data_IF_702429101570
#
_entry.id   IF_702429101570
#
_cell.length_a   1.000
_cell.length_b   1.000
_cell.length_c   1.000
_cell.angle_alpha   90.00
_cell.angle_beta   90.00
_cell.angle_gamma   90.00
#
_symmetry.space_group_name_H-M   'P 1'
#
loop_
_entity.id
_entity.type
_entity.pdbx_description
1 polymer ?
#
# COMPACT_ATOMS: atom_id res chain seq x y z
N UNK A 1 -15.00 -4.28 9.76
CA UNK A 1 -14.13 -5.08 8.88
C UNK A 1 -12.54 -5.50 9.41
N UNK A 2 -13.02 -6.62 9.99
CA UNK A 2 -11.59 -7.52 10.50
C UNK A 2 -11.16 -7.97 9.19
N UNK A 3 -9.56 -7.82 9.21
CA UNK A 3 -8.87 -7.96 7.87
C UNK A 3 -8.18 -8.84 8.94
N UNK A 4 -7.89 -10.44 8.54
CA UNK A 4 -6.73 -11.25 9.02
C UNK A 4 -5.53 -11.50 7.90
N UNK A 5 -4.43 -11.40 8.68
CA UNK A 5 -3.58 -11.81 7.40
C UNK A 5 -2.22 -13.13 7.82
N UNK A 6 -2.52 -13.95 7.63
CA UNK A 6 -1.01 -14.89 7.56
C UNK A 6 0.22 -14.60 7.17
N UNK A 7 1.01 -13.64 7.03
CA UNK A 7 2.30 -13.86 6.70
C UNK A 7 3.32 -14.96 6.10
N UNK A 8 3.04 -16.17 6.89
CA UNK A 8 3.32 -17.56 6.63
C UNK A 8 3.26 -17.72 4.90
N UNK A 9 1.79 -17.62 4.85
CA UNK A 9 1.56 -17.94 3.49
C UNK A 9 1.03 -16.86 2.81
N UNK A 10 1.69 -15.76 3.31
CA UNK A 10 1.09 -14.15 2.58
C UNK A 10 0.11 -14.21 1.85
N UNK A 11 -0.99 -14.36 2.85
CA UNK A 11 -2.46 -14.45 2.35
C UNK A 11 -3.39 -13.60 3.22
N UNK A 12 -4.19 -12.63 2.20
CA UNK A 12 -5.35 -11.51 3.41
C UNK A 12 -6.71 -12.04 3.31
N UNK A 13 -7.49 -12.19 4.66
CA UNK A 13 -8.78 -12.67 4.31
C UNK A 13 -9.56 -11.61 5.23
N UNK A 14 -10.18 -11.33 4.41
CA UNK A 14 -11.39 -9.87 4.61
C UNK A 14 -12.90 -10.25 4.12
N UNK A 15 -13.76 -10.23 5.37
CA UNK A 15 -14.81 -10.50 5.12
C UNK A 15 -15.25 -11.71 4.56
N UNK A 16 -14.68 -13.01 4.84
CA UNK A 16 -14.89 -14.11 4.08
C UNK A 16 -14.40 -14.33 2.80
N UNK A 17 -13.58 -13.26 1.94
CA UNK A 17 -13.08 -13.39 0.76
C UNK A 17 -11.75 -13.57 0.38
N UNK A 18 -10.87 -14.30 0.18
CA UNK A 18 -9.33 -13.99 0.17
C UNK A 18 -9.13 -13.94 -0.86
N UNK A 19 -7.98 -12.91 -0.35
CA UNK A 19 -7.05 -12.12 -1.92
C UNK A 19 -5.89 -12.96 -2.03
N UNK A 20 -5.85 -13.45 -4.01
CA UNK A 20 -5.28 -14.20 -4.12
C UNK A 20 -3.88 -13.24 -3.89
N UNK A 21 -2.73 -14.35 -3.21
CA UNK A 21 -1.44 -14.06 -3.03
C UNK A 21 -0.46 -14.23 -4.40
N UNK A 22 -0.09 -12.48 -4.21
CA UNK A 22 1.30 -12.32 -5.07
C UNK A 22 2.15 -12.58 -5.09
N UNK A 23 3.19 -12.59 -6.00
CA UNK A 23 4.50 -12.67 -5.52
C UNK A 23 5.67 -11.61 -6.53
N UNK A 24 6.24 -10.35 -6.26
CA UNK A 24 6.83 -9.59 -7.13
C UNK A 24 8.15 -9.46 -6.85
N UNK A 25 8.77 -9.94 -8.10
CA UNK A 25 10.38 -9.53 -8.38
C UNK A 25 10.80 -8.37 -8.63
N UNK A 26 11.76 -8.30 -7.69
CA UNK A 26 12.44 -6.82 -7.94
C UNK A 26 13.70 -6.97 -8.48
N UNK A 27 14.34 -6.41 -9.49
CA UNK A 27 15.61 -6.16 -10.06
C UNK A 27 16.38 -5.00 -9.74
N UNK A 28 17.24 -4.95 -8.88
CA UNK A 28 18.14 -3.81 -8.76
C UNK A 28 18.49 -3.00 -9.94
N UNK A 29 17.23 -2.74 -10.33
CA UNK A 29 17.17 -1.65 -11.85
C UNK A 29 17.80 -0.43 -10.70
N UNK A 30 18.00 0.94 -12.10
CA UNK A 30 17.47 2.23 -11.03
C UNK A 30 16.66 2.63 -11.17
N UNK A 31 16.66 3.15 -9.87
CA UNK A 31 15.40 3.71 -8.77
C UNK A 31 14.96 4.73 -9.12
N UNK A 32 13.50 4.82 -9.79
CA UNK A 32 12.58 5.63 -10.17
C UNK A 32 12.40 6.43 -8.86
N UNK A 33 12.15 7.95 -8.93
CA UNK A 33 11.37 8.67 -7.89
C UNK A 33 10.02 9.04 -8.75
N UNK A 34 9.39 9.28 -7.59
CA UNK A 34 7.84 10.40 -7.53
C UNK A 34 8.44 11.78 -6.78
N UNK A 35 7.67 12.43 -8.14
CA UNK A 35 7.97 13.92 -7.97
C UNK A 35 7.00 14.96 -7.11
N UNK A 36 7.09 15.79 -6.58
CA UNK A 36 5.49 16.12 -5.70
C UNK A 36 4.97 16.99 -7.10
N UNK A 37 3.77 17.04 -7.45
CA UNK A 37 3.06 17.53 -8.47
C UNK A 37 2.58 18.88 -8.24
N UNK A 38 2.36 19.39 -7.01
CA UNK A 38 2.45 20.84 -6.74
C UNK A 38 2.98 20.79 -4.94
N UNK A 39 3.57 22.07 -5.03
CA UNK A 39 3.63 22.52 -3.43
C UNK A 39 2.78 22.24 -2.57
N UNK A 40 3.56 21.50 -1.60
CA UNK A 40 2.59 20.73 -0.24
C UNK A 40 2.83 21.56 0.73
N UNK A 41 2.35 21.12 1.82
CA UNK A 41 2.98 21.56 2.96
C UNK A 41 2.03 20.12 4.13
N UNK A 42 2.67 19.41 4.64
CA UNK A 42 3.07 18.49 5.66
C UNK A 42 2.73 18.93 7.14
N UNK A 43 1.29 19.13 7.79
CA UNK A 43 1.04 19.42 8.75
C UNK A 43 2.44 18.67 10.17
N UNK A 44 2.39 19.19 11.02
CA UNK A 44 3.13 18.38 12.47
C UNK A 44 2.26 17.50 13.09
N UNK A 45 2.85 16.66 13.21
CA UNK A 45 2.64 15.55 14.07
C UNK A 45 1.16 15.00 13.15
N UNK A 46 1.04 14.55 11.44
CA UNK A 46 -0.03 14.18 11.11
C UNK A 46 0.84 13.51 9.77
N UNK A 47 -0.32 12.51 9.13
CA UNK A 47 -0.14 11.66 8.38
C UNK A 47 -1.16 12.75 7.12
N UNK A 48 -0.77 12.68 5.95
CA UNK A 48 -1.35 13.38 4.42
C UNK A 48 -1.05 12.36 3.56
N UNK A 49 -1.91 13.05 2.46
CA UNK A 49 -1.82 12.37 1.16
C UNK A 49 -1.06 13.14 0.17
N UNK A 50 -0.18 13.30 -0.60
CA UNK A 50 0.48 14.42 -1.89
C UNK A 50 0.36 13.53 -2.86
N UNK A 51 -0.02 14.37 -4.12
CA UNK A 51 -0.45 13.92 -5.21
C UNK A 51 1.22 14.20 -6.06
N UNK A 52 1.64 12.92 -6.02
CA UNK A 52 3.06 12.64 -6.61
C UNK A 52 2.94 12.18 -8.49
N UNK A 53 3.97 12.42 -9.41
CA UNK A 53 3.84 11.85 -10.56
C UNK A 53 5.16 11.47 -10.70
N UNK A 54 5.30 10.24 -11.90
CA UNK A 54 7.23 9.76 -11.88
C UNK A 54 8.04 10.32 -12.60
N UNK A 55 8.73 10.16 -12.46
CA UNK A 55 10.12 10.90 -13.55
C UNK A 55 10.30 10.43 -14.34
N UNK A 56 10.30 8.74 -14.73
CA UNK A 56 10.10 8.46 -16.23
C UNK A 56 8.66 7.24 -16.13
N UNK A 57 7.32 7.98 -16.50
CA UNK A 57 6.46 6.97 -16.78
C UNK A 57 6.35 5.99 -17.54
N UNK A 58 7.33 6.07 -18.55
CA UNK A 58 7.04 4.47 -19.79
C UNK A 58 8.16 3.39 -19.28
N UNK A 59 8.10 3.61 -18.54
CA UNK A 59 9.39 2.29 -18.42
C UNK A 59 8.69 1.13 -17.75
N UNK A 60 8.30 1.28 -16.43
CA UNK A 60 7.69 -0.09 -15.51
C UNK A 60 5.71 0.36 -15.65
N UNK A 61 5.68 -0.70 -15.23
CA UNK A 61 3.80 -0.46 -14.84
C UNK A 61 3.33 -0.85 -13.41
N UNK A 62 4.66 -0.89 -13.09
CA UNK A 62 4.00 -1.48 -11.32
C UNK A 62 5.45 -1.25 -10.49
N UNK A 63 5.14 -0.26 -9.57
CA UNK A 63 6.63 -0.34 -8.48
C UNK A 63 6.36 -0.39 -7.14
N UNK A 64 7.23 -0.73 -6.23
CA UNK A 64 7.55 -0.59 -4.89
C UNK A 64 7.82 0.48 -4.45
N UNK A 65 6.70 1.16 -3.89
CA UNK A 65 7.51 2.27 -3.35
C UNK A 65 8.30 2.20 -2.18
N UNK A 66 9.10 2.87 -1.62
CA UNK A 66 10.39 2.72 -0.43
C UNK A 66 10.50 4.21 -0.08
N UNK A 67 10.46 4.14 1.49
CA UNK A 67 11.03 5.70 1.83
C UNK A 67 12.29 6.14 0.68
N UNK A 68 12.19 7.36 0.39
CA UNK A 68 13.28 8.02 -0.08
C UNK A 68 14.86 8.10 0.98
N UNK A 69 15.15 6.94 1.13
CA UNK A 69 16.22 6.50 1.78
C UNK A 69 17.75 7.85 1.83
N UNK A 70 17.97 8.20 0.89
CA UNK A 70 18.69 9.23 0.76
C UNK A 70 18.12 10.34 0.77
N UNK A 71 17.34 10.76 0.67
CA UNK A 71 16.46 12.37 1.53
C UNK A 71 16.01 12.47 2.70
N UNK A 72 15.70 11.05 3.53
CA UNK A 72 15.21 11.34 5.06
C UNK A 72 15.41 12.58 5.76
N UNK A 73 14.81 14.07 5.38
CA UNK A 73 15.06 14.69 6.02
C UNK A 73 14.04 14.53 7.61
N UNK A 74 15.26 13.97 8.49
CA UNK A 74 14.57 13.76 9.87
C UNK A 74 13.06 13.61 10.17
N UNK A 75 12.53 12.53 10.43
CA UNK A 75 11.19 12.83 11.10
C UNK A 75 10.09 12.95 9.98
N UNK A 76 10.42 12.73 8.73
CA UNK A 76 9.23 12.44 7.77
C UNK A 76 9.25 11.18 7.16
N UNK A 77 8.32 10.22 7.24
CA UNK A 77 7.85 8.75 7.21
C UNK A 77 7.13 8.33 5.92
N UNK A 78 7.42 7.96 4.32
CA UNK A 78 6.44 7.26 3.58
C UNK A 78 6.05 6.16 3.30
N UNK A 79 4.45 5.71 3.20
CA UNK A 79 4.56 4.59 3.71
C UNK A 79 4.56 3.47 2.39
N UNK A 80 5.00 2.51 2.42
CA UNK A 80 5.48 1.07 1.62
C UNK A 80 3.93 1.11 0.78
N UNK A 81 3.86 0.94 -0.61
CA UNK A 81 3.14 0.60 -1.70
C UNK A 81 3.35 0.12 -2.97
N UNK A 82 2.77 -0.58 -2.81
CA UNK A 82 2.76 -1.24 -4.34
C UNK A 82 1.52 -0.21 -5.50
N UNK A 83 2.72 0.65 -6.40
CA UNK A 83 1.70 1.76 -6.96
C UNK A 83 1.58 1.20 -8.55
N UNK A 84 0.91 1.45 -9.33
CA UNK A 84 0.50 1.74 -11.05
C UNK A 84 0.97 2.98 -11.27
N UNK A 85 2.35 2.78 -12.14
CA UNK A 85 2.88 4.27 -13.08
C UNK A 85 1.95 4.53 -13.85
N UNK A 86 0.95 3.95 -14.32
CA UNK A 86 0.25 4.07 -15.64
C UNK A 86 -0.72 5.16 -15.04
N UNK A 87 -0.85 5.69 -13.69
CA UNK A 87 -1.51 6.51 -13.42
C UNK A 87 -1.00 8.09 -13.42
N UNK A 88 -1.79 8.63 -14.09
CA UNK A 88 -1.94 10.25 -14.12
C UNK A 88 -1.05 10.73 -12.84
N UNK A 89 -1.81 9.99 -11.38
CA UNK A 89 -1.20 10.41 -10.04
C UNK A 89 -1.09 9.67 -9.14
N UNK A 90 -0.05 9.70 -8.99
CA UNK A 90 0.55 8.77 -7.85
C UNK A 90 -0.01 8.85 -5.63
N UNK A 91 -1.09 8.74 -5.53
CA UNK A 91 -0.98 8.78 -4.07
C UNK A 91 0.47 8.35 -2.92
N UNK A 92 0.89 9.83 -2.46
CA UNK A 92 1.99 9.18 -1.56
C UNK A 92 1.63 9.85 -0.21
N UNK A 93 1.54 8.42 0.60
CA UNK A 93 1.02 8.68 1.90
C UNK A 93 2.14 9.11 2.96
N UNK A 94 2.35 9.91 3.73
CA UNK A 94 3.37 10.33 4.30
C UNK A 94 2.87 11.09 5.86
N UNK A 95 3.78 10.77 6.73
CA UNK A 95 3.42 10.92 7.99
C UNK A 95 4.90 12.18 8.83
N UNK A 96 4.27 12.83 9.01
CA UNK A 96 4.89 14.16 9.56
C UNK A 96 5.67 13.58 11.29
N UNK A 97 6.45 13.21 12.10
CA UNK A 97 6.76 13.17 13.06
C UNK A 97 7.42 14.24 13.86
N UNK A 98 7.61 15.80 12.69
CA UNK A 98 7.96 16.74 13.41
C UNK A 98 6.98 17.54 14.45
N UNK A 99 7.19 18.18 15.43
CA UNK A 99 6.74 19.13 15.74
C UNK A 99 6.44 20.47 15.15
N UNK A 100 7.34 20.48 14.05
CA UNK A 100 6.58 21.51 12.82
C UNK A 100 6.31 21.26 11.36
N UNK A 101 5.38 22.10 10.88
CA UNK A 101 5.26 21.78 9.37
C UNK A 101 6.06 21.98 8.33
N UNK A 102 5.99 21.15 7.72
CA UNK A 102 7.09 20.62 6.73
C UNK A 102 6.49 21.17 5.33
N UNK A 103 6.98 21.76 4.36
CA UNK A 103 7.04 22.37 2.83
C UNK A 103 8.25 21.94 1.94
N UNK A 104 7.33 21.29 1.27
CA UNK A 104 7.64 20.36 0.00
C UNK A 104 7.11 21.26 -1.06
N UNK A 105 8.02 21.87 -2.04
CA UNK A 105 7.81 22.86 -3.61
C UNK A 105 7.84 21.68 -4.68
N UNK A 106 6.64 21.95 -5.33
CA UNK A 106 7.13 21.42 -6.68
C UNK A 106 7.85 20.99 -7.08
N UNK A 107 7.94 19.49 -7.84
CA UNK A 107 8.88 19.13 -8.57
C UNK A 107 10.25 18.40 -7.15
N UNK A 108 9.65 18.22 -5.83
CA UNK A 108 10.39 18.00 -4.70
C UNK A 108 10.71 16.44 -4.82
N UNK A 109 11.63 15.17 -4.73
CA UNK A 109 11.33 14.15 -4.81
C UNK A 109 10.59 13.42 -3.10
N UNK A 110 9.42 13.03 -3.11
CA UNK A 110 8.45 12.68 -2.01
C UNK A 110 8.82 11.38 -1.87
N UNK A 111 9.20 10.20 -3.23
CA UNK A 111 9.71 8.90 -2.97
C UNK A 111 10.58 8.03 -3.89
N UNK A 112 11.06 6.78 -3.40
CA UNK A 112 12.03 6.37 -4.13
C UNK A 112 11.07 5.46 -4.53
N UNK A 113 11.10 4.42 -5.76
CA UNK A 113 10.41 3.56 -6.07
C UNK A 113 11.43 2.38 -6.80
N UNK A 114 11.12 0.88 -5.93
CA UNK A 114 12.24 -0.11 -7.09
C UNK A 114 11.31 -0.35 -8.20
N UNK A 115 11.34 -0.78 -9.37
CA UNK A 115 10.33 -1.66 -10.84
C UNK A 115 9.95 -2.91 -10.47
N UNK A 116 8.94 -2.91 -10.23
CA UNK A 116 8.43 -4.27 -9.97
C UNK A 116 8.45 -5.35 -11.18
N UNK A 117 9.22 -6.22 -11.44
CA UNK A 117 9.34 -6.44 -13.20
C UNK A 117 8.11 -8.20 -13.01
N UNK A 118 8.08 -8.29 -12.48
CA UNK A 118 7.03 -9.68 -12.27
C UNK A 118 6.09 -9.68 -11.15
N UNK A 119 4.61 -9.80 -11.62
CA UNK A 119 3.30 -9.63 -10.22
C UNK A 119 3.07 -10.79 -10.77
N UNK A 120 3.49 -12.08 -10.11
CA UNK A 120 2.71 -13.60 -10.78
C UNK A 120 1.38 -13.64 -9.19
N UNK A 121 0.32 -13.39 -9.88
CA UNK A 121 -0.92 -13.69 -9.06
C UNK A 121 -0.75 -15.36 -9.43
N UNK A 122 -0.58 -15.81 -7.77
CA UNK A 122 -0.38 -17.11 -7.81
C UNK A 122 -1.95 -17.83 -7.60
N UNK A 123 -2.01 -18.70 -8.63
CA UNK A 123 -3.44 -19.28 -8.90
C UNK A 123 -4.17 -19.89 -7.29
N UNK A 124 -4.77 -19.45 -6.47
CA UNK A 124 -5.75 -19.82 -5.38
C UNK A 124 -5.51 -21.59 -5.84
N UNK A 125 -4.75 -22.52 -4.91
CA UNK A 125 -4.83 -23.39 -4.46
C UNK A 125 -6.29 -23.45 -3.91
N UNK A 126 -7.38 -24.07 -4.56
CA UNK A 126 -7.96 -24.67 -3.23
C UNK A 126 -7.76 -25.67 -2.98
N UNK A 127 -7.18 -25.63 -1.36
CA UNK A 127 -7.56 -26.66 -0.45
C UNK A 127 -9.10 -27.02 -0.69
N UNK A 128 -9.62 -28.56 -1.27
CA UNK A 128 -10.87 -28.89 -0.70
C UNK A 128 -10.83 -29.24 0.30
N UNK A 129 -10.93 -28.47 0.68
CA UNK A 129 -11.32 -28.21 2.89
C UNK A 129 -12.93 -28.20 2.66
N UNK A 130 -13.63 -29.18 2.83
CA UNK A 130 -15.13 -29.78 3.29
C UNK A 130 -15.26 -28.12 3.98
N UNK A 131 -16.35 -27.99 3.77
CA UNK A 131 -17.71 -27.21 3.71
C UNK A 131 -17.65 -27.13 5.36
N UNK A 132 -17.17 -26.40 6.06
CA UNK A 132 -17.31 -25.83 7.66
C UNK A 132 -18.87 -25.66 7.87
N UNK A 133 -19.39 -26.18 8.53
CA UNK A 133 -20.92 -26.15 8.93
C UNK A 133 -20.94 -24.96 9.08
N UNK A 134 -21.87 -23.94 8.42
CA UNK A 134 -21.95 -22.59 8.98
C UNK A 134 -22.46 -22.87 10.34
N UNK A 135 -22.08 -21.97 11.33
CA UNK A 135 -22.03 -22.10 12.78
C UNK A 135 -23.28 -20.98 12.90
N UNK A 136 -24.06 -20.78 11.80
CA UNK A 136 -25.26 -19.34 11.69
C UNK A 136 -26.71 -20.27 12.41
N UNK A 137 -26.72 -21.85 12.37
CA UNK A 137 -27.66 -22.75 12.62
C UNK A 137 -27.84 -22.43 13.99
N UNK A 138 -27.41 -21.90 14.74
CA UNK A 138 -27.48 -21.90 16.56
C UNK A 138 -27.72 -20.47 17.47
N UNK A 139 -28.38 -19.66 16.32
CA UNK A 139 -29.36 -18.55 17.10
C UNK A 139 -30.46 -18.55 17.47
N UNK A 140 -30.96 -19.66 18.19
CA UNK A 140 -32.02 -19.22 18.63
C UNK A 140 -32.55 -18.43 19.11
N UNK A 141 -34.05 -17.85 18.74
CA UNK A 141 -34.70 -16.41 19.18
C UNK A 141 -34.68 -16.83 20.10
N UNK A 142 -34.28 -15.87 21.46
CA UNK A 142 -34.54 -15.65 22.85
C UNK A 142 -35.34 -14.70 22.71
N UNK A 143 -36.64 -14.83 22.10
CA UNK A 143 -37.51 -12.78 22.81
C UNK A 143 -37.90 -13.56 23.98
N UNK A 144 -37.94 -12.47 24.96
CA UNK A 144 -37.93 -12.29 26.07
C UNK A 144 -38.78 -10.93 25.97
N UNK A 145 -40.03 -10.58 26.21
CA UNK A 145 -40.41 -9.27 26.93
C UNK A 145 -41.87 -8.37 26.19
N UNK A 146 -42.91 -9.38 26.05
CA UNK A 146 -43.83 -7.87 27.00
C UNK A 146 -44.97 -8.98 27.30
#
# INVERSE_FOLDING_TARGET
>A
MLVDTDLEKNEIRTGGEEIPPFSASVQHLKLCSVLAKKRTIIPARSECLIQGVPEVPEQFRYTLMDFPSQVSQKGVLVAAALIDLEREAIPVRVLNLNNKPKILDEGAIIATCEPVVDIVVRPQEFSGEQHLPSSLDNLEILDEGQ
#
